data_IF_531571404472
#
_entry.id   IF_531571404472
#
_cell.length_a   1.000
_cell.length_b   1.000
_cell.length_c   1.000
_cell.angle_alpha   90.00
_cell.angle_beta   90.00
_cell.angle_gamma   90.00
#
_symmetry.space_group_name_H-M   'P 1'
#
loop_
_entity.id
_entity.type
_entity.pdbx_description
1 polymer ?
#
# COMPACT_ATOMS: atom_id res chain seq x y z
N UNK A 1 -4.41 -25.57 14.44
CA UNK A 1 -4.67 -25.00 13.41
C UNK A 1 -6.23 -24.83 13.41
N UNK A 2 -6.70 -23.24 13.41
CA UNK A 2 -7.57 -22.41 13.63
C UNK A 2 -8.82 -22.53 12.82
N UNK A 3 -8.69 -23.08 11.18
CA UNK A 3 -9.41 -23.47 10.68
C UNK A 3 -10.31 -24.51 11.00
N UNK A 4 -9.74 -26.04 11.15
CA UNK A 4 -9.72 -26.94 11.65
C UNK A 4 -10.96 -26.88 12.89
N UNK A 5 -10.17 -26.47 14.14
CA UNK A 5 -10.75 -25.60 15.41
C UNK A 5 -12.54 -25.33 15.07
N UNK A 6 -12.31 -24.53 14.11
CA UNK A 6 -13.49 -23.15 13.63
C UNK A 6 -14.55 -24.56 13.22
N UNK A 7 -14.06 -25.17 12.27
CA UNK A 7 -15.01 -26.37 11.90
C UNK A 7 -15.78 -27.12 12.51
N UNK A 8 -15.40 -27.27 13.58
CA UNK A 8 -15.81 -27.94 14.72
C UNK A 8 -16.18 -27.61 15.55
N UNK A 9 -17.10 -25.81 15.36
CA UNK A 9 -17.26 -25.09 16.38
C UNK A 9 -16.46 -24.61 17.50
N UNK A 10 -15.25 -24.41 17.84
CA UNK A 10 -14.49 -24.01 18.68
C UNK A 10 -14.26 -22.70 18.55
N UNK A 11 -14.40 -21.79 19.24
CA UNK A 11 -13.94 -20.67 19.15
C UNK A 11 -12.07 -20.55 19.29
N UNK A 12 -11.55 -20.29 18.34
CA UNK A 12 -10.25 -19.54 18.13
C UNK A 12 -10.15 -17.95 18.03
N UNK A 13 -9.07 -17.75 18.76
CA UNK A 13 -7.95 -16.61 18.90
C UNK A 13 -6.59 -16.23 18.52
N UNK A 14 -6.38 -15.89 17.43
CA UNK A 14 -4.85 -16.04 17.35
C UNK A 14 -4.53 -14.28 16.94
N UNK A 15 -4.11 -14.05 17.91
CA UNK A 15 -3.17 -12.48 18.08
C UNK A 15 -2.04 -12.23 17.81
N UNK A 16 -1.07 -13.28 17.20
CA UNK A 16 0.16 -13.20 16.79
C UNK A 16 0.88 -12.26 15.72
N UNK A 17 1.29 -11.20 16.13
CA UNK A 17 2.31 -10.59 15.00
C UNK A 17 3.11 -11.05 14.57
N UNK A 18 2.89 -10.69 12.75
CA UNK A 18 4.06 -11.82 12.41
C UNK A 18 3.94 -10.88 10.60
N UNK A 19 5.48 -10.56 11.12
CA UNK A 19 6.36 -10.01 9.58
C UNK A 19 6.55 -11.12 8.34
N UNK A 20 5.65 -11.52 8.07
CA UNK A 20 5.65 -12.46 7.22
C UNK A 20 5.32 -12.21 6.05
N UNK A 21 6.07 -11.42 4.57
CA UNK A 21 5.40 -11.32 3.81
C UNK A 21 4.21 -12.25 3.01
N UNK A 22 3.15 -11.56 2.66
CA UNK A 22 1.58 -12.36 1.89
C UNK A 22 2.36 -12.03 0.41
N UNK A 23 3.25 -11.58 -0.04
CA UNK A 23 3.57 -11.70 -1.33
C UNK A 23 3.84 -13.48 -2.09
N UNK A 24 3.40 -13.95 -3.14
CA UNK A 24 3.50 -15.25 -3.51
C UNK A 24 2.32 -15.91 -3.01
N UNK A 25 1.32 -16.07 -1.81
CA UNK A 25 0.29 -16.74 -1.34
C UNK A 25 -0.39 -16.60 -2.61
N UNK A 26 -1.18 -17.71 -2.29
CA UNK A 26 -2.26 -18.38 -3.21
C UNK A 26 -3.37 -17.39 -2.72
N UNK A 27 -4.44 -16.86 -4.15
CA UNK A 27 -5.33 -16.33 -3.81
C UNK A 27 -6.48 -16.42 -4.90
N UNK A 28 -7.59 -16.04 -4.62
CA UNK A 28 -8.79 -16.31 -5.42
C UNK A 28 -9.14 -14.65 -5.82
N UNK A 29 -9.40 -14.66 -7.30
CA UNK A 29 -9.54 -13.40 -7.83
C UNK A 29 -11.30 -13.40 -8.05
N UNK A 30 -11.92 -12.23 -7.85
CA UNK A 30 -13.22 -12.33 -8.00
C UNK A 30 -12.88 -11.13 -9.52
N UNK A 31 -12.24 -10.47 -9.95
CA UNK A 31 -11.87 -9.84 -11.05
C UNK A 31 -10.72 -10.62 -11.74
N UNK A 32 -10.55 -11.19 -12.89
CA UNK A 32 -9.33 -11.72 -13.66
C UNK A 32 -8.78 -11.14 -14.43
N UNK A 33 -9.30 -9.86 -14.41
CA UNK A 33 -8.29 -8.76 -15.12
C UNK A 33 -7.28 -7.59 -14.12
N UNK A 34 -8.02 -7.71 -12.96
CA UNK A 34 -7.29 -7.15 -11.87
C UNK A 34 -6.43 -7.93 -10.80
N UNK A 35 -4.90 -7.81 -10.54
CA UNK A 35 -4.49 -7.96 -9.58
C UNK A 35 -3.89 -6.69 -8.39
N UNK A 36 -4.21 -7.36 -7.42
CA UNK A 36 -3.80 -7.08 -6.22
C UNK A 36 -2.76 -7.45 -5.90
N UNK A 37 -1.73 -6.66 -5.26
CA UNK A 37 -0.67 -6.26 -4.72
C UNK A 37 -0.38 -6.26 -3.51
N UNK A 38 -0.53 -6.50 -2.32
CA UNK A 38 -0.07 -5.87 -0.93
C UNK A 38 1.39 -5.65 -1.09
N UNK A 39 1.84 -4.40 -0.94
CA UNK A 39 3.35 -4.21 -0.91
C UNK A 39 3.88 -3.89 0.63
N UNK A 40 2.91 -3.71 1.49
CA UNK A 40 3.21 -3.16 3.20
C UNK A 40 2.29 -3.90 3.60
N UNK A 41 2.89 -4.05 4.91
CA UNK A 41 1.52 -4.32 6.54
C UNK A 41 1.74 -3.11 6.87
N UNK A 42 0.94 -3.11 8.40
CA UNK A 42 0.83 -1.77 9.25
C UNK A 42 0.88 -0.36 8.86
N UNK A 43 1.27 0.29 9.09
CA UNK A 43 1.85 1.96 8.69
C UNK A 43 2.71 2.37 10.21
N UNK A 44 3.21 3.73 9.38
CA UNK A 44 3.80 4.44 10.43
C UNK A 44 3.54 5.62 11.36
N UNK A 45 2.21 5.74 10.47
CA UNK A 45 1.10 6.85 11.13
C UNK A 45 0.38 6.51 12.38
N UNK A 46 0.24 7.55 13.05
CA UNK A 46 -0.08 7.22 14.78
C UNK A 46 -1.74 8.18 14.78
N UNK A 47 -2.71 8.53 13.53
CA UNK A 47 -3.97 8.84 13.24
C UNK A 47 -4.43 8.38 14.67
N UNK A 48 -5.29 9.62 15.61
CA UNK A 48 -6.06 8.73 16.46
C UNK A 48 -7.30 8.11 16.24
N UNK A 49 -7.94 7.93 15.41
CA UNK A 49 -9.27 7.30 14.91
C UNK A 49 -8.87 5.85 14.17
N UNK A 50 -7.16 5.75 13.75
CA UNK A 50 -7.50 4.46 13.44
C UNK A 50 -6.86 3.58 13.79
N UNK A 51 -8.17 3.05 13.42
CA UNK A 51 -8.27 0.75 13.87
C UNK A 51 -6.95 0.17 13.60
N UNK A 52 -6.89 0.45 12.42
CA UNK A 52 -6.02 -0.24 11.83
C UNK A 52 -4.62 -0.97 11.62
N UNK A 53 -4.24 0.39 12.32
CA UNK A 53 -3.00 0.61 12.89
C UNK A 53 -2.91 -0.21 14.38
N UNK A 54 -4.37 -0.47 15.05
CA UNK A 54 -3.61 -1.21 16.04
C UNK A 54 -4.23 -2.85 15.79
N UNK A 55 -4.37 -2.75 14.99
CA UNK A 55 -4.98 -4.46 14.37
C UNK A 55 -3.44 -5.04 13.62
N UNK A 56 -2.94 -3.82 12.67
CA UNK A 56 -1.21 -4.68 12.13
C UNK A 56 -0.26 -3.89 12.14
N UNK A 57 -0.36 -3.19 13.29
CA UNK A 57 1.46 -2.29 13.97
C UNK A 57 1.73 -2.09 13.04
N UNK A 58 2.83 -1.58 13.16
CA UNK A 58 4.16 -1.05 12.71
C UNK A 58 4.37 -1.30 11.10
N UNK A 59 4.67 -0.73 10.80
CA UNK A 59 5.16 -0.68 9.43
C UNK A 59 6.46 -1.97 8.73
N UNK A 60 5.77 -2.72 7.55
CA UNK A 60 6.72 -3.75 7.28
C UNK A 60 6.52 -3.99 5.71
N UNK A 61 7.49 -2.83 5.41
CA UNK A 61 7.43 -2.88 3.89
C UNK A 61 8.36 -4.38 3.20
N UNK A 62 7.16 -4.61 1.99
CA UNK A 62 7.95 -6.19 1.30
C UNK A 62 9.16 -5.92 0.15
N UNK A 63 9.91 -6.61 0.25
CA UNK A 63 10.86 -6.33 -0.89
C UNK A 63 10.52 -6.17 -2.19
N UNK A 64 11.19 -5.02 -2.27
CA UNK A 64 11.02 -4.77 -4.37
C UNK A 64 11.42 -5.57 -4.92
N UNK A 65 11.67 -6.78 -5.00
CA UNK A 65 11.76 -7.45 -6.16
C UNK A 65 10.97 -8.85 -5.59
N UNK A 66 10.53 -8.95 -4.71
CA UNK A 66 9.14 -9.90 -4.46
C UNK A 66 7.76 -9.29 -4.45
N UNK A 67 7.72 -8.25 -4.21
CA UNK A 67 6.93 -7.23 -5.21
C UNK A 67 6.85 -7.13 -6.66
N UNK A 68 7.63 -7.15 -7.47
CA UNK A 68 7.64 -6.97 -9.09
C UNK A 68 7.74 -8.47 -9.58
N UNK A 69 7.84 -9.47 -8.75
CA UNK A 69 7.70 -11.27 -9.19
C UNK A 69 6.26 -11.84 -9.01
N UNK A 70 5.81 -10.58 -8.27
CA UNK A 70 4.03 -10.95 -7.74
C UNK A 70 3.25 -10.49 -8.80
N UNK A 71 4.00 -8.94 -8.82
CA UNK A 71 3.51 -8.28 -10.46
C UNK A 71 3.62 -8.93 -11.79
N UNK A 72 4.27 -9.96 -11.66
CA UNK A 72 4.73 -10.31 -13.05
C UNK A 72 3.89 -11.65 -13.44
N UNK A 73 3.81 -12.52 -11.92
CA UNK A 73 2.50 -13.52 -11.60
C UNK A 73 1.38 -13.50 -12.32
N UNK A 74 0.69 -11.95 -11.64
CA UNK A 74 -0.54 -11.06 -11.67
C UNK A 74 -0.21 -11.24 -13.15
N UNK A 75 0.53 -10.84 -13.88
CA UNK A 75 0.18 -10.39 -15.74
C UNK A 75 0.01 -11.70 -15.93
N UNK A 76 1.09 -12.66 -15.81
CA UNK A 76 1.17 -14.08 -16.82
C UNK A 76 -0.29 -14.52 -16.54
N UNK A 77 -1.13 -14.36 -15.29
CA UNK A 77 -2.31 -15.17 -15.17
C UNK A 77 -3.36 -14.63 -16.01
N UNK A 78 -2.85 -13.29 -16.80
CA UNK A 78 -4.08 -12.31 -17.28
C UNK A 78 -4.24 -11.08 -16.86
N UNK A 79 -3.69 -10.52 -15.67
CA UNK A 79 -4.33 -9.54 -15.59
C UNK A 79 -3.64 -8.52 -16.19
N UNK A 80 -4.74 -7.32 -16.19
CA UNK A 80 -4.19 -6.23 -17.46
C UNK A 80 -4.24 -5.08 -16.31
N UNK A 81 -4.62 -4.87 -15.24
CA UNK A 81 -4.27 -4.27 -14.15
C UNK A 81 -3.85 -4.16 -13.16
N UNK A 82 -2.86 -3.89 -12.42
CA UNK A 82 -2.21 -4.14 -10.82
C UNK A 82 -2.48 -2.97 -10.01
N UNK A 83 -3.16 -3.38 -9.00
CA UNK A 83 -3.28 -2.37 -7.94
C UNK A 83 -1.98 -2.70 -6.46
N UNK A 84 -1.44 -1.41 -6.63
CA UNK A 84 -0.19 -1.44 -5.28
C UNK A 84 -0.99 -1.16 -4.45
N UNK A 85 -1.55 -1.61 -3.14
CA UNK A 85 -2.03 -1.90 -2.12
C UNK A 85 -1.15 -1.98 -0.45
N UNK A 86 -1.52 -0.95 -0.21
CA UNK A 86 -0.93 -1.35 1.79
C UNK A 86 -1.97 -0.32 2.45
N UNK A 87 -1.48 -0.71 3.88
CA UNK A 87 -1.96 0.92 4.71
C UNK A 87 -2.35 1.94 4.35
N UNK A 88 -1.11 1.91 3.90
CA UNK A 88 -0.14 3.60 3.53
C UNK A 88 0.64 3.59 2.03
N UNK A 89 0.50 3.98 1.11
CA UNK A 89 1.03 3.34 0.52
C UNK A 89 2.46 4.52 0.57
N UNK A 90 2.36 5.80 0.60
CA UNK A 90 2.87 6.97 0.78
C UNK A 90 4.18 6.50 1.92
N UNK A 91 4.08 5.80 2.69
CA UNK A 91 5.33 5.51 3.36
C UNK A 91 5.95 4.11 3.05
N UNK A 92 5.79 3.74 2.05
CA UNK A 92 6.57 2.14 1.53
C UNK A 92 7.68 2.13 1.56
N UNK A 93 8.96 1.33 1.91
CA UNK A 93 9.88 1.58 2.06
C UNK A 93 10.88 2.42 2.34
N UNK A 94 10.25 3.08 3.63
CA UNK A 94 10.59 4.22 4.35
C UNK A 94 11.81 2.89 5.43
N UNK A 95 11.08 2.00 6.27
CA UNK A 95 11.74 0.99 6.91
C UNK A 95 12.89 0.56 6.58
N UNK A 96 12.96 -0.02 5.08
CA UNK A 96 13.84 -0.39 4.06
C UNK A 96 14.50 -0.29 3.58
N UNK A 97 14.75 1.18 3.69
CA UNK A 97 15.90 2.34 2.67
C UNK A 97 15.55 2.55 1.41
N UNK A 98 13.83 2.01 0.96
CA UNK A 98 13.34 2.24 -0.29
C UNK A 98 12.52 3.52 -0.84
N UNK A 99 11.52 3.90 -1.32
CA UNK A 99 10.37 4.15 -1.43
C UNK A 99 9.52 4.03 -2.81
N UNK A 100 8.39 4.56 -2.65
CA UNK A 100 7.25 4.08 -3.48
C UNK A 100 7.44 4.72 -4.77
N UNK A 101 8.00 5.99 -5.31
CA UNK A 101 8.26 6.18 -5.94
C UNK A 101 9.22 5.15 -7.05
N UNK A 102 10.00 4.62 -6.26
CA UNK A 102 11.37 4.19 -6.55
C UNK A 102 10.66 2.47 -7.33
N UNK A 103 9.62 1.64 -6.27
CA UNK A 103 8.53 1.10 -6.54
C UNK A 103 7.75 0.99 -7.88
N UNK A 104 7.27 2.29 -7.90
CA UNK A 104 5.98 2.28 -9.34
C UNK A 104 7.41 2.38 -10.48
N UNK A 105 8.53 2.54 -10.40
CA UNK A 105 9.05 2.89 -11.62
C UNK A 105 9.95 1.50 -11.51
N UNK A 106 10.25 0.55 -10.92
CA UNK A 106 10.70 -1.16 -11.09
C UNK A 106 9.33 -1.60 -11.93
N UNK A 107 8.15 -1.52 -11.22
CA UNK A 107 7.10 -2.09 -11.80
C UNK A 107 6.83 -1.96 -13.24
N UNK A 108 7.32 -0.31 -13.28
CA UNK A 108 6.53 0.22 -14.93
C UNK A 108 7.87 -0.15 -15.64
N UNK A 109 8.70 -1.22 -15.30
CA UNK A 109 9.63 -1.33 -16.49
C UNK A 109 9.65 -3.16 -16.67
N UNK A 110 8.47 -3.56 -16.17
CA UNK A 110 8.24 -4.96 -16.63
C UNK A 110 7.42 -4.62 -18.07
N UNK A 111 8.05 -5.38 -19.07
CA UNK A 111 7.47 -5.19 -20.43
C UNK A 111 6.50 -5.35 -21.04
N UNK A 112 5.41 -5.98 -20.31
CA UNK A 112 3.60 -6.08 -20.77
C UNK A 112 3.38 -5.44 -20.32
N UNK A 113 2.23 -5.45 -21.32
CA UNK A 113 1.21 -4.22 -21.63
C UNK A 113 0.33 -4.31 -20.15
N UNK A 114 -0.12 -3.46 -19.05
CA UNK A 114 -0.77 -3.69 -18.74
C UNK A 114 -0.73 -2.36 -17.78
N UNK A 115 -1.79 -1.82 -16.59
CA UNK A 115 -1.79 -0.47 -16.12
C UNK A 115 -1.32 -1.07 -14.37
N UNK A 116 -1.22 0.18 -13.93
CA UNK A 116 -1.00 -0.13 -12.41
C UNK A 116 -1.66 1.59 -12.11
N UNK A 117 -1.97 0.56 -10.50
CA UNK A 117 -3.30 1.84 -10.17
C UNK A 117 -2.19 2.03 -8.85
N UNK A 118 -2.04 2.75 -8.19
CA UNK A 118 -1.03 3.17 -6.78
C UNK A 118 -2.80 3.37 -5.55
N UNK A 119 -3.09 2.96 -4.15
CA UNK A 119 -3.66 2.73 -3.64
C UNK A 119 -3.27 4.43 -2.66
N UNK A 120 -3.90 4.49 -1.39
CA UNK A 120 -3.99 5.36 -0.86
C UNK A 120 -2.61 6.13 -0.27
N UNK A 121 -2.65 7.31 -0.15
CA UNK A 121 -1.14 7.65 0.34
C UNK A 121 -1.71 8.92 1.33
N UNK A 122 -0.98 8.83 2.48
CA UNK A 122 -1.30 9.73 3.88
C UNK A 122 -0.06 11.21 3.04
N UNK A 123 -1.15 12.75 3.17
CA UNK A 123 -0.08 13.90 2.67
C UNK A 123 1.29 13.51 3.74
N UNK A 124 0.98 13.66 4.87
CA UNK A 124 2.29 13.67 5.67
C UNK A 124 3.92 13.15 5.15
N UNK A 125 3.90 11.99 4.27
CA UNK A 125 5.26 11.69 3.54
C UNK A 125 5.29 12.83 1.86
N UNK A 126 4.54 13.17 1.26
CA UNK A 126 4.28 13.80 0.28
C UNK A 126 5.54 14.67 0.68
N UNK A 127 6.01 15.58 1.46
CA UNK A 127 7.20 16.23 1.12
C UNK A 127 8.61 15.49 0.93
N UNK A 128 8.35 14.20 1.08
CA UNK A 128 9.73 13.30 1.24
C UNK A 128 9.90 12.51 -0.42
N UNK A 129 8.64 12.82 -1.02
CA UNK A 129 8.77 11.54 -2.04
C UNK A 129 7.96 12.49 -3.53
N UNK A 130 6.89 13.80 -3.14
CA UNK A 130 6.54 14.22 -3.82
C UNK A 130 7.14 14.43 -5.85
N UNK A 131 8.30 15.04 -5.80
CA UNK A 131 9.16 14.87 -7.05
C UNK A 131 9.20 13.98 -7.55
N UNK A 132 10.02 12.66 -7.18
CA UNK A 132 9.91 11.84 -7.89
C UNK A 132 8.42 10.79 -7.53
N UNK A 133 7.55 11.32 -6.91
CA UNK A 133 6.22 10.39 -7.41
C UNK A 133 5.63 11.08 -8.52
N UNK A 134 6.12 12.37 -9.42
CA UNK A 134 5.05 12.79 -9.77
C UNK A 134 6.02 12.35 -11.56
N UNK A 135 7.10 12.52 -11.19
CA UNK A 135 8.21 11.69 -12.46
C UNK A 135 7.57 10.33 -12.90
N UNK A 136 7.67 9.18 -11.31
CA UNK A 136 6.88 7.84 -11.93
C UNK A 136 5.63 8.05 -12.20
N UNK A 137 4.89 8.89 -12.19
CA UNK A 137 3.64 9.04 -12.59
C UNK A 137 3.58 9.43 -14.39
N UNK A 138 4.49 10.27 -14.85
CA UNK A 138 4.84 10.78 -16.16
C UNK A 138 4.81 8.94 -17.13
N UNK A 139 5.05 8.12 -16.58
CA UNK A 139 4.88 6.93 -17.45
C UNK A 139 3.63 6.61 -17.71
N UNK A 140 3.24 5.77 -18.59
CA UNK A 140 2.01 5.36 -19.49
C UNK A 140 1.52 4.78 -19.10
N UNK A 141 2.12 3.48 -17.96
CA UNK A 141 1.36 2.42 -17.56
C UNK A 141 0.63 2.51 -15.89
N UNK A 142 0.85 4.13 -15.63
CA UNK A 142 0.29 4.69 -14.40
C UNK A 142 -0.84 5.50 -14.64
N UNK A 143 -1.67 5.23 -14.06
CA UNK A 143 -2.69 5.60 -13.76
C UNK A 143 -2.47 6.83 -13.27
N UNK A 144 -3.16 8.06 -13.77
CA UNK A 144 -2.94 9.53 -13.64
C UNK A 144 -4.32 9.77 -12.27
N UNK A 145 -4.15 8.81 -11.58
CA UNK A 145 -4.85 8.85 -10.24
C UNK A 145 -4.44 8.70 -9.12
N UNK A 146 -4.66 9.57 -7.96
CA UNK A 146 -3.87 9.94 -6.99
C UNK A 146 -5.00 10.19 -5.68
N UNK A 147 -5.12 9.24 -5.10
CA UNK A 147 -6.03 9.24 -3.62
C UNK A 147 -4.89 9.03 -2.46
N UNK A 148 -5.26 10.95 -2.22
CA UNK A 148 -4.74 11.73 -0.70
C UNK A 148 -5.49 12.22 0.13
N UNK A 149 -6.46 11.28 0.94
CA UNK A 149 -7.09 12.14 1.80
C UNK A 149 -6.60 13.36 2.61
N UNK A 150 -6.97 13.99 2.07
CA UNK A 150 -6.98 15.24 3.44
C UNK A 150 -7.30 15.17 4.73
N UNK A 151 -8.62 14.77 5.14
CA UNK A 151 -9.10 14.17 6.42
C UNK A 151 -9.88 16.02 6.72
N UNK A 152 -9.36 16.59 6.71
CA UNK A 152 -9.91 18.38 7.01
C UNK A 152 -9.70 19.42 6.81
N UNK A 153 -10.45 20.32 6.71
CA UNK A 153 -9.49 21.65 6.43
C UNK A 153 -9.46 22.75 7.46
N UNK A 154 -9.61 22.10 8.64
CA UNK A 154 -8.98 22.87 10.06
C UNK A 154 -7.77 22.38 10.22
N UNK A 155 -6.69 22.95 10.32
CA UNK A 155 -5.17 22.48 11.35
C UNK A 155 -5.52 22.03 12.52
N UNK A 156 -6.21 22.76 13.28
CA UNK A 156 -6.41 22.24 14.66
C UNK A 156 -7.03 20.83 14.95
N UNK A 157 -8.19 20.13 13.38
CA UNK A 157 -8.74 18.88 13.57
C UNK A 157 -7.28 18.01 12.99
N UNK A 158 -6.70 18.47 12.09
CA UNK A 158 -5.52 18.18 11.84
C UNK A 158 -4.83 17.50 12.71
N UNK A 159 -4.41 18.22 13.78
CA UNK A 159 -3.10 18.18 15.05
C UNK A 159 -4.01 17.28 15.97
N UNK A 160 -5.25 16.90 16.20
CA UNK A 160 -6.04 16.73 16.93
C UNK A 160 -6.02 14.73 16.58
N UNK A 161 -6.08 14.86 15.28
CA UNK A 161 -6.33 13.87 14.22
C UNK A 161 -4.89 12.94 14.17
N UNK A 162 -3.41 13.53 14.43
CA UNK A 162 -2.22 13.21 14.44
C UNK A 162 -1.91 12.82 13.20
N UNK A 163 -2.68 14.01 11.91
CA UNK A 163 -2.38 13.69 10.78
C UNK A 163 -0.82 13.99 10.12
N UNK A 164 -0.44 14.91 10.83
CA UNK A 164 1.18 15.30 10.38
C UNK A 164 1.43 16.20 9.24
N UNK A 165 -0.01 16.88 8.73
CA UNK A 165 0.34 17.62 7.69
C UNK A 165 -0.75 18.71 8.21
N UNK A 166 -0.96 20.32 7.54
CA UNK A 166 -1.62 21.41 7.47
C UNK A 166 -2.27 21.28 6.00
N UNK A 167 -3.47 22.10 6.03
CA UNK A 167 -4.00 22.36 5.20
C UNK A 167 -3.68 23.13 4.13
N UNK A 168 -2.54 24.18 4.56
CA UNK A 168 -1.57 24.98 3.69
C UNK A 168 -0.29 23.96 2.80
N UNK A 169 0.04 22.71 3.34
CA UNK A 169 1.02 21.82 3.07
C UNK A 169 0.47 20.77 2.19
N UNK A 170 -1.07 20.95 2.20
CA UNK A 170 -1.63 19.41 1.14
C UNK A 170 -2.21 20.59 0.06
N UNK A 171 -2.55 21.67 -0.21
CA UNK A 171 -2.21 22.35 -1.21
C UNK A 171 -1.53 23.14 -2.37
N UNK A 172 0.04 22.66 -1.62
CA UNK A 172 1.25 22.60 -2.98
C UNK A 172 1.51 21.39 -3.03
#
# INVERSE_FOLDING_TARGET
DVINSTLIGKKQIALEDSDLSKVGLPKVRLNSAVGIVEIASGCMSECTFCQTKLAKGDLSSYRLGDIVRQVQTEIKEGCKEVWLTSTDNGCYGFDIGTDLPTLVNAVSEIPEDFMIRVGMMNPMYMSRIKQKLIESYDNEKVFKFLHIPVQSGSNKVLNDMKRGHTSETFRE
#
